data_IF_532015334978
#
_entry.id   IF_532015334978
#
_cell.length_a   1.000
_cell.length_b   1.000
_cell.length_c   1.000
_cell.angle_alpha   90.00
_cell.angle_beta   90.00
_cell.angle_gamma   90.00
#
_symmetry.space_group_name_H-M   'P 1'
#
loop_
_entity.id
_entity.type
_entity.pdbx_description
1 polymer ?
#
# COMPACT_ATOMS: atom_id res chain seq x y z
N UNK A 1 21.29 -4.34 10.97
CA UNK A 1 20.18 -3.37 10.23
C UNK A 1 20.13 -2.71 11.16
N UNK A 2 20.25 -0.84 10.98
CA UNK A 2 19.94 0.41 11.93
C UNK A 2 18.96 0.17 12.14
N UNK A 3 18.08 1.12 13.29
CA UNK A 3 16.81 1.55 12.89
C UNK A 3 16.75 2.36 12.53
N UNK A 4 16.76 3.06 11.69
CA UNK A 4 16.31 3.60 10.53
C UNK A 4 16.06 3.03 9.83
N UNK A 5 16.74 2.16 8.88
CA UNK A 5 16.00 1.23 8.22
C UNK A 5 14.93 0.60 8.62
N UNK A 6 15.05 -0.46 9.97
CA UNK A 6 13.96 -0.90 10.54
C UNK A 6 13.11 -0.04 9.99
N UNK A 7 12.45 1.18 10.39
CA UNK A 7 11.32 2.20 10.48
C UNK A 7 11.10 2.22 9.04
N UNK A 8 11.51 2.09 8.50
CA UNK A 8 11.88 2.65 6.85
C UNK A 8 10.97 1.31 6.02
N UNK A 9 11.39 0.47 6.51
CA UNK A 9 10.91 -1.45 6.22
C UNK A 9 9.51 -1.11 6.63
N UNK A 10 9.16 -1.03 7.62
CA UNK A 10 7.72 -1.09 8.65
C UNK A 10 6.76 0.05 7.47
N UNK A 11 7.68 1.29 7.44
CA UNK A 11 6.79 2.26 6.73
C UNK A 11 5.71 1.90 5.31
N UNK A 12 7.06 1.30 4.53
CA UNK A 12 6.77 0.44 3.18
C UNK A 12 5.73 -0.58 3.66
N UNK A 13 5.52 -1.42 4.70
CA UNK A 13 4.90 -2.66 4.87
C UNK A 13 3.76 -2.19 5.23
N UNK A 14 3.49 -0.86 6.11
CA UNK A 14 2.28 -0.69 6.13
C UNK A 14 1.61 0.02 5.16
N UNK A 15 2.28 0.84 4.42
CA UNK A 15 1.60 1.18 2.66
C UNK A 15 1.24 0.03 2.47
N UNK A 16 1.83 -0.52 1.63
CA UNK A 16 1.82 -2.20 1.55
C UNK A 16 0.15 -2.59 1.97
N UNK A 17 -0.39 -2.98 3.21
CA UNK A 17 -0.96 -3.36 4.14
C UNK A 17 -2.44 -2.49 4.37
N UNK A 18 -2.49 -1.16 4.16
CA UNK A 18 -3.38 0.30 4.44
C UNK A 18 -3.16 -0.21 5.62
N UNK A 19 -2.64 -0.46 7.03
CA UNK A 19 -2.36 -0.14 8.37
C UNK A 19 -2.23 1.37 8.32
N UNK A 20 -3.20 2.11 8.66
CA UNK A 20 -2.95 3.53 8.78
C UNK A 20 -2.39 3.54 10.41
N UNK A 21 -2.61 3.42 11.23
CA UNK A 21 -2.01 3.33 12.50
C UNK A 21 -0.45 2.71 13.09
N UNK A 22 0.01 1.80 12.32
CA UNK A 22 1.31 1.85 11.80
C UNK A 22 1.87 2.45 11.16
N UNK A 23 1.43 3.57 10.00
CA UNK A 23 1.71 4.21 8.97
C UNK A 23 2.41 5.11 10.07
N UNK A 24 1.54 5.65 10.82
CA UNK A 24 1.86 7.22 11.87
C UNK A 24 3.00 6.81 12.99
N UNK A 25 2.95 5.23 13.01
CA UNK A 25 3.98 4.86 14.53
C UNK A 25 4.98 5.00 13.66
N UNK A 26 5.53 4.20 12.74
CA UNK A 26 6.69 4.04 12.12
C UNK A 26 7.02 5.51 11.67
N UNK A 27 6.05 6.28 10.86
CA UNK A 27 6.49 7.83 10.70
C UNK A 27 7.35 8.57 11.60
N UNK A 28 6.57 8.44 12.76
CA UNK A 28 7.13 9.20 14.36
C UNK A 28 8.22 8.03 14.66
N UNK A 29 8.75 7.07 14.43
CA UNK A 29 9.79 6.11 14.79
C UNK A 29 11.33 6.83 13.82
N UNK A 30 10.62 6.55 12.57
CA UNK A 30 12.30 6.52 11.37
C UNK A 30 12.20 8.37 11.60
N UNK A 31 11.40 9.31 11.42
CA UNK A 31 12.03 10.68 12.01
C UNK A 31 12.80 11.21 13.49
N UNK A 32 12.52 10.46 14.79
CA UNK A 32 13.56 10.01 15.91
C UNK A 32 14.51 9.19 15.30
N UNK A 33 14.97 8.61 14.27
CA UNK A 33 16.20 7.99 13.89
C UNK A 33 16.77 8.81 13.17
N UNK A 34 16.07 10.22 12.75
CA UNK A 34 17.18 10.71 11.27
C UNK A 34 16.56 10.69 10.08
N UNK A 35 15.69 10.06 9.77
CA UNK A 35 15.15 9.68 8.47
C UNK A 35 14.70 11.37 8.08
N UNK A 36 15.22 11.12 6.69
CA UNK A 36 14.79 12.50 5.80
C UNK A 36 13.53 12.37 5.39
N UNK A 37 12.51 13.59 5.12
CA UNK A 37 11.09 13.66 4.34
C UNK A 37 11.42 12.54 2.96
N UNK A 38 12.48 12.60 2.32
CA UNK A 38 13.29 11.75 0.97
C UNK A 38 12.54 10.19 0.93
N UNK A 39 13.50 9.94 2.28
CA UNK A 39 13.47 8.43 2.63
C UNK A 39 11.62 8.16 2.78
N UNK A 40 11.32 8.98 3.77
CA UNK A 40 9.97 8.45 4.23
C UNK A 40 9.54 8.63 2.88
N UNK A 41 9.13 9.11 1.86
CA UNK A 41 8.67 9.18 0.77
C UNK A 41 8.44 8.02 -0.29
N UNK A 42 9.71 7.86 -0.36
CA UNK A 42 10.27 6.57 -1.28
C UNK A 42 9.66 5.20 -0.85
N UNK A 43 10.01 4.93 0.53
CA UNK A 43 9.35 4.35 1.13
C UNK A 43 7.89 3.68 1.29
N UNK A 44 7.69 5.10 1.40
CA UNK A 44 5.82 4.65 1.46
C UNK A 44 5.30 4.70 0.02
N UNK A 45 6.13 5.07 -1.25
CA UNK A 45 6.08 4.88 -2.78
C UNK A 45 6.19 3.23 -3.02
N UNK A 46 7.15 2.75 -2.53
CA UNK A 46 7.55 1.24 -2.63
C UNK A 46 6.54 0.58 -2.27
N UNK A 47 5.81 1.17 -1.42
CA UNK A 47 4.44 0.35 -0.43
C UNK A 47 2.96 0.11 -0.96
N UNK A 48 3.25 1.29 -1.82
CA UNK A 48 2.04 1.59 -2.86
C UNK A 48 1.91 0.58 -3.95
N UNK A 49 3.37 1.00 -4.76
CA UNK A 49 3.24 0.03 -6.19
C UNK A 49 3.50 -1.51 -5.45
N UNK A 50 3.85 -1.91 -4.35
CA UNK A 50 3.73 -3.38 -3.93
C UNK A 50 2.58 -3.69 -3.92
N UNK A 51 1.43 -2.77 -3.74
CA UNK A 51 0.10 -2.84 -3.00
C UNK A 51 -0.33 -2.57 -4.72
N UNK A 52 -0.30 -2.04 -5.48
CA UNK A 52 -1.06 -2.26 -6.43
C UNK A 52 -0.79 -2.91 -7.53
N UNK A 53 0.73 -3.48 -7.50
CA UNK A 53 1.02 -5.11 -8.03
C UNK A 53 0.08 -6.16 -7.67
N UNK A 54 0.40 -6.06 -6.46
CA UNK A 54 -0.60 -7.58 -5.80
C UNK A 54 -2.40 -7.45 -6.26
N UNK A 55 -2.85 -5.93 -6.18
CA UNK A 55 -4.37 -5.58 -6.48
C UNK A 55 -3.96 -5.90 -8.37
N UNK A 56 -3.29 -5.60 -9.43
CA UNK A 56 -3.71 -6.09 -10.70
C UNK A 56 -3.68 -7.90 -10.77
N UNK A 57 -2.70 -8.32 -10.03
CA UNK A 57 -2.51 -9.45 -10.49
C UNK A 57 -3.59 -10.45 -9.96
N UNK A 58 -4.22 -9.78 -8.82
CA UNK A 58 -5.85 -10.25 -8.25
C UNK A 58 -6.58 -10.06 -9.01
N UNK A 59 -6.79 -9.10 -9.62
CA UNK A 59 -7.88 -8.52 -10.77
C UNK A 59 -7.54 -9.41 -12.17
N UNK A 60 -6.26 -9.96 -12.36
CA UNK A 60 -5.99 -10.90 -13.43
C UNK A 60 -6.53 -12.25 -13.37
N UNK A 61 -6.33 -12.66 -12.05
CA UNK A 61 -6.45 -13.67 -11.37
C UNK A 61 -8.27 -14.28 -11.96
N UNK A 62 -8.81 -13.08 -10.92
CA UNK A 62 -10.54 -13.07 -10.96
C UNK A 62 -11.02 -13.17 -12.13
N UNK A 63 -10.34 -12.27 -13.50
CA UNK A 63 -10.85 -12.04 -14.79
C UNK A 63 -11.00 -13.61 -15.40
N UNK A 64 -9.63 -14.21 -15.42
CA UNK A 64 -9.83 -15.59 -15.49
C UNK A 64 -10.93 -16.64 -15.43
N UNK A 65 -11.49 -17.08 -13.63
CA UNK A 65 -12.08 -17.65 -13.41
C UNK A 65 -13.61 -16.77 -13.73
N UNK A 66 -13.79 -15.45 -13.53
CA UNK A 66 -15.30 -15.05 -13.64
C UNK A 66 -15.40 -14.91 -15.22
N UNK A 67 -14.54 -14.48 -16.07
CA UNK A 67 -14.79 -14.49 -17.68
C UNK A 67 -15.79 -12.86 -17.92
N UNK A 68 -14.92 -11.90 -16.83
CA UNK A 68 -15.93 -10.29 -17.37
C UNK A 68 -15.42 -9.69 -16.09
N UNK A 69 -14.36 -9.60 -15.22
CA UNK A 69 -14.15 -8.51 -14.07
C UNK A 69 -13.98 -7.65 -14.55
N UNK A 70 -13.58 -7.02 -15.83
CA UNK A 70 -13.53 -5.54 -16.58
C UNK A 70 -15.16 -4.76 -16.34
N UNK A 71 -15.19 -3.32 -15.42
CA UNK A 71 -16.08 -2.19 -15.11
C UNK A 71 -17.05 -2.23 -15.94
N UNK A 72 -17.09 -2.67 -17.27
CA UNK A 72 -17.95 -2.49 -18.45
C UNK A 72 -19.32 -3.09 -18.05
N UNK A 73 -20.31 -4.14 -17.31
CA UNK A 73 -21.29 -4.86 -16.78
C UNK A 73 -21.76 -4.40 -15.63
N UNK A 74 -21.30 -3.58 -14.53
CA UNK A 74 -22.09 -3.61 -13.44
C UNK A 74 -22.78 -2.54 -13.17
N UNK A 75 -23.73 -1.83 -13.76
CA UNK A 75 -24.60 -0.43 -13.49
C UNK A 75 -25.47 -0.73 -11.77
N UNK A 76 -24.61 -1.50 -11.41
CA UNK A 76 -24.98 -1.46 -9.65
C UNK A 76 -24.43 -1.13 -8.87
N UNK A 77 -22.97 -0.46 -8.56
CA UNK A 77 -22.33 -0.29 -7.73
C UNK A 77 -22.94 0.52 -6.40
N UNK A 78 -23.12 0.32 -5.76
CA UNK A 78 -23.85 1.10 -4.19
C UNK A 78 -24.25 2.20 -4.78
N UNK A 79 -24.90 2.42 -5.18
CA UNK A 79 -25.94 4.14 -4.88
C UNK A 79 -26.29 4.19 -3.40
N UNK A 80 -25.46 4.81 -2.74
CA UNK A 80 -25.44 4.44 -1.23
C UNK A 80 -25.34 6.30 -1.21
N UNK A 81 -26.71 6.98 -0.77
CA UNK A 81 -26.53 8.25 -0.73
C UNK A 81 -26.45 8.57 0.84
#
# INVERSE_FOLDING_TARGET
MDNKTKELIAIGSSMATNCMPCLEFHIGKAKSHGASMKELIIASKIGIHVKAGAAEKMESYASKIIQGFSEEEVEDICNCD
#
